data_IF_793850742767
#
_entry.id   IF_793850742767
#
_cell.length_a   1.000
_cell.length_b   1.000
_cell.length_c   1.000
_cell.angle_alpha   90.00
_cell.angle_beta   90.00
_cell.angle_gamma   90.00
#
_symmetry.space_group_name_H-M   'P 1'
#
loop_
_entity.id
_entity.type
_entity.pdbx_description
1 polymer ?
#
# COMPACT_ATOMS: atom_id res chain seq x y z
N UNK A 1 -17.94 13.78 2.17
CA UNK A 1 -18.61 13.24 1.96
C UNK A 1 -18.49 11.83 0.63
N UNK A 2 -17.87 11.88 -0.44
CA UNK A 2 -17.33 11.30 -1.11
C UNK A 2 -15.84 10.63 -1.17
N UNK A 3 -14.90 11.63 -0.84
CA UNK A 3 -13.88 11.01 -0.29
C UNK A 3 -13.50 10.55 1.28
N UNK A 4 -14.39 10.16 2.17
CA UNK A 4 -14.02 9.54 3.25
C UNK A 4 -14.53 8.39 2.80
N UNK A 5 -15.56 7.88 2.07
CA UNK A 5 -15.51 6.53 2.11
C UNK A 5 -14.66 5.71 0.83
N UNK A 6 -14.15 6.50 -0.56
CA UNK A 6 -13.45 6.12 -0.90
C UNK A 6 -11.61 5.55 -0.20
N UNK A 7 -11.53 6.75 0.99
CA UNK A 7 -10.27 6.44 1.63
C UNK A 7 -10.20 5.24 2.62
N UNK A 8 -12.18 4.91 2.64
CA UNK A 8 -12.08 3.79 3.53
C UNK A 8 -11.90 2.80 2.87
N UNK A 9 -13.02 2.83 1.39
CA UNK A 9 -12.67 1.45 0.55
C UNK A 9 -10.74 1.16 0.74
N UNK A 10 -10.03 2.28 0.04
CA UNK A 10 -8.90 1.98 0.20
C UNK A 10 -8.27 1.41 1.24
N UNK A 11 -8.66 1.47 2.29
CA UNK A 11 -8.35 0.88 3.78
C UNK A 11 -8.58 -0.73 3.57
N UNK A 12 -10.11 -0.64 3.69
CA UNK A 12 -10.59 -2.28 3.69
C UNK A 12 -9.51 -3.00 2.51
N UNK A 13 -9.56 -2.38 1.03
CA UNK A 13 -8.67 -3.52 -0.14
C UNK A 13 -7.87 -3.64 0.44
N UNK A 14 -6.73 -2.64 0.94
CA UNK A 14 -5.14 -2.84 1.00
C UNK A 14 -5.48 -4.07 2.51
N UNK A 15 -5.89 -3.80 3.47
CA UNK A 15 -5.79 -4.72 4.78
C UNK A 15 -6.30 -5.62 4.59
N UNK A 16 -7.46 -5.84 3.92
CA UNK A 16 -8.20 -6.92 4.19
C UNK A 16 -8.61 -7.77 2.50
N UNK A 17 -8.45 -7.24 1.65
CA UNK A 17 -9.32 -7.53 0.80
C UNK A 17 -7.91 -8.51 -0.45
N UNK A 18 -6.70 -7.74 0.09
CA UNK A 18 -5.42 -8.02 -1.08
C UNK A 18 -4.92 -8.91 -0.32
N UNK A 19 -5.18 -10.81 -0.56
CA UNK A 19 -4.47 -11.94 -0.02
C UNK A 19 -3.19 -11.92 0.11
N UNK A 20 -2.38 -11.04 -0.52
CA UNK A 20 -0.83 -10.93 -0.26
C UNK A 20 -0.23 -9.88 1.05
N UNK A 21 -1.47 -8.71 0.94
CA UNK A 21 -1.30 -7.71 2.12
C UNK A 21 -2.41 -8.37 3.01
N UNK A 22 -2.64 -9.32 3.44
CA UNK A 22 -3.12 -9.87 4.70
C UNK A 22 -2.34 -10.61 5.11
N UNK A 23 -1.63 -11.70 3.83
CA UNK A 23 -0.27 -12.63 4.21
C UNK A 23 0.90 -11.66 5.13
N UNK A 24 1.10 -10.82 4.34
CA UNK A 24 2.37 -9.92 5.50
C UNK A 24 1.54 -9.18 6.43
N UNK A 25 0.30 -8.65 6.90
CA UNK A 25 0.00 -8.32 8.17
C UNK A 25 -0.04 -6.83 8.19
N UNK A 26 -0.36 -6.15 6.54
CA UNK A 26 -0.11 -4.80 6.28
C UNK A 26 -1.32 -4.23 6.95
N UNK A 27 -0.86 -3.03 7.84
CA UNK A 27 -2.20 -2.38 8.49
C UNK A 27 -1.85 -0.85 7.94
N UNK A 28 -2.69 0.11 7.92
CA UNK A 28 -2.47 1.34 7.61
C UNK A 28 -2.60 2.53 8.86
N UNK A 29 -1.60 3.09 8.83
CA UNK A 29 -1.36 3.93 10.57
C UNK A 29 -2.11 5.18 10.15
N UNK A 30 -1.84 5.70 9.00
CA UNK A 30 -2.09 6.65 8.87
C UNK A 30 -2.48 6.79 6.87
N UNK A 31 -4.13 7.25 6.97
CA UNK A 31 -4.08 7.59 5.60
C UNK A 31 -4.47 9.02 5.47
N UNK A 32 -4.11 10.05 4.39
CA UNK A 32 -4.59 11.08 4.04
C UNK A 32 -4.44 11.17 2.85
N UNK A 33 -4.58 12.42 1.90
CA UNK A 33 -4.27 12.64 0.58
C UNK A 33 -2.85 13.46 0.57
N UNK A 34 -2.36 13.91 1.28
CA UNK A 34 -1.16 14.75 1.34
C UNK A 34 -0.11 13.47 2.54
N UNK A 35 -0.66 11.97 3.43
CA UNK A 35 0.05 12.10 4.16
C UNK A 35 -0.29 10.09 4.29
N UNK A 36 1.20 9.34 4.56
CA UNK A 36 0.66 7.69 3.65
C UNK A 36 1.01 6.94 5.45
N UNK A 37 0.71 6.03 5.80
CA UNK A 37 1.21 5.36 7.06
C UNK A 37 1.31 4.12 6.95
N UNK A 38 1.98 3.59 6.57
CA UNK A 38 2.04 1.59 6.58
C UNK A 38 3.05 1.38 7.58
N UNK A 39 2.18 0.26 8.49
CA UNK A 39 3.06 -0.44 9.38
C UNK A 39 2.28 -2.03 8.86
N UNK A 40 3.42 -2.88 9.85
CA UNK A 40 3.73 -4.29 9.70
C UNK A 40 4.32 -4.92 10.54
N UNK A 41 3.87 -6.10 11.42
CA UNK A 41 4.72 -6.78 12.46
C UNK A 41 5.56 -7.60 11.86
N UNK A 42 6.97 -7.60 12.53
CA UNK A 42 7.91 -8.73 12.41
C UNK A 42 7.22 -9.94 12.72
N UNK A 43 7.33 -11.08 12.09
CA UNK A 43 7.34 -12.37 12.55
C UNK A 43 8.16 -13.29 11.59
N UNK A 44 7.93 -14.34 11.95
CA UNK A 44 8.97 -15.56 11.73
C UNK A 44 8.80 -15.65 10.24
N UNK A 45 7.58 -15.96 9.59
CA UNK A 45 7.33 -16.31 8.44
C UNK A 45 7.96 -14.96 7.03
N UNK A 46 8.26 -13.89 7.70
CA UNK A 46 8.65 -12.72 6.78
C UNK A 46 10.38 -12.79 7.17
N UNK A 47 10.95 -13.82 7.78
CA UNK A 47 12.57 -13.82 8.12
C UNK A 47 13.34 -14.44 6.20
N UNK A 48 13.72 -12.98 5.51
CA UNK A 48 14.78 -14.04 4.50
C UNK A 48 16.00 -14.85 4.97
N UNK A 49 17.04 -13.61 5.71
CA UNK A 49 17.67 -14.57 6.33
C UNK A 49 18.29 -15.25 7.14
N UNK A 50 17.85 -16.75 7.11
CA UNK A 50 17.74 -17.50 7.87
C UNK A 50 18.77 -17.11 9.42
N UNK A 51 19.92 -16.60 8.93
CA UNK A 51 20.72 -17.32 10.28
C UNK A 51 20.99 -15.70 10.70
N UNK A 52 20.84 -14.46 10.32
CA UNK A 52 20.53 -13.37 10.75
C UNK A 52 19.17 -12.56 11.56
N UNK A 53 17.95 -13.27 11.11
CA UNK A 53 17.00 -12.80 11.46
C UNK A 53 16.25 -11.78 10.58
N UNK A 54 17.01 -11.58 9.84
CA UNK A 54 16.52 -10.05 8.82
C UNK A 54 15.66 -10.05 8.07
N UNK A 55 14.51 -9.27 7.89
CA UNK A 55 13.54 -9.09 6.91
C UNK A 55 14.04 -9.26 5.37
N UNK A 56 12.84 -10.01 5.17
CA UNK A 56 13.12 -10.79 3.48
C UNK A 56 12.99 -9.58 2.59
N UNK A 57 14.24 -9.12 1.74
CA UNK A 57 14.11 -8.03 0.89
C UNK A 57 12.81 -7.83 0.10
N UNK A 58 12.16 -9.24 -0.66
CA UNK A 58 10.89 -9.06 -1.02
C UNK A 58 9.78 -8.49 -0.53
N UNK A 59 9.60 -8.61 0.86
CA UNK A 59 8.58 -8.49 2.08
C UNK A 59 8.75 -6.77 2.05
N UNK A 60 10.36 -6.36 2.30
CA UNK A 60 9.87 -4.76 2.19
C UNK A 60 9.81 -4.49 0.39
N UNK A 61 10.47 -4.87 -0.80
CA UNK A 61 9.92 -4.64 -1.86
C UNK A 61 8.19 -4.25 -1.70
N UNK A 62 7.52 -5.60 -1.35
CA UNK A 62 6.26 -5.48 -1.69
C UNK A 62 5.50 -4.11 -0.76
N UNK A 63 5.95 -4.34 -0.06
CA UNK A 63 5.00 -2.90 1.11
C UNK A 63 5.79 -1.30 0.39
N UNK A 64 6.77 -1.22 -0.04
CA UNK A 64 7.13 -0.05 -1.22
C UNK A 64 6.55 -0.08 -1.92
N UNK A 65 6.16 -1.28 -2.57
CA UNK A 65 5.19 -1.17 -4.42
C UNK A 65 3.53 -0.69 -3.67
N UNK A 66 2.90 -1.46 -2.88
CA UNK A 66 1.73 -1.07 -1.87
C UNK A 66 1.95 0.60 -1.45
N UNK A 67 2.58 0.90 -0.75
CA UNK A 67 2.83 2.18 -0.44
C UNK A 67 2.83 2.83 -1.61
N UNK A 68 3.09 3.06 -2.90
CA UNK A 68 3.74 3.84 -4.11
C UNK A 68 2.31 3.56 -4.61
N UNK A 69 1.69 3.03 -4.31
CA UNK A 69 0.19 2.13 -5.32
C UNK A 69 -0.62 3.19 -4.39
N UNK A 70 -0.75 3.51 -3.49
CA UNK A 70 -1.44 4.03 -2.53
C UNK A 70 -1.06 5.97 -2.64
N UNK A 71 -0.22 6.27 -2.87
CA UNK A 71 0.44 7.09 -3.35
C UNK A 71 -0.16 8.04 -4.42
N UNK A 72 -0.37 6.93 -5.51
CA UNK A 72 -0.83 7.25 -6.66
C UNK A 72 -2.18 7.60 -7.15
N UNK A 73 -2.88 6.73 -6.12
CA UNK A 73 -4.03 6.18 -5.83
C UNK A 73 -5.15 8.04 -5.05
N UNK A 74 -3.92 8.08 -3.69
CA UNK A 74 -4.65 9.66 -3.31
C UNK A 74 -4.25 10.96 -4.37
N UNK A 75 -3.73 10.79 -5.11
CA UNK A 75 -3.10 11.61 -6.00
C UNK A 75 -4.32 11.92 -7.49
N UNK A 76 -4.70 10.46 -7.83
CA UNK A 76 -5.69 10.78 -8.52
C UNK A 76 -7.20 11.34 -8.32
N UNK A 77 -7.30 10.65 -6.45
CA UNK A 77 -8.55 11.66 -5.66
C UNK A 77 -8.53 12.66 -5.73
N UNK A 78 -7.08 13.13 -5.59
CA UNK A 78 -7.14 14.93 -5.33
C UNK A 78 -7.38 15.74 -7.25
N UNK A 79 -6.78 14.98 -7.88
CA UNK A 79 -7.51 15.66 -9.15
C UNK A 79 -8.56 15.59 -9.54
N UNK A 80 -9.21 14.25 -9.07
CA UNK A 80 -10.90 14.39 -9.02
C UNK A 80 -11.81 14.92 -8.83
N UNK A 81 -11.18 16.00 -7.61
CA UNK A 81 -12.40 16.36 -6.77
C UNK A 81 -13.77 17.18 -7.85
N UNK A 82 -14.58 16.64 -7.23
CA UNK A 82 -16.23 16.55 -7.55
C UNK A 82 -16.60 15.80 -8.46
N UNK A 83 -15.75 15.16 -9.26
CA UNK A 83 -15.98 13.42 -9.56
C UNK A 83 -17.22 12.64 -8.83
N UNK A 84 -17.70 12.05 -9.38
CA UNK A 84 -18.53 10.39 -8.91
C UNK A 84 -17.85 9.75 -8.59
N UNK A 85 -18.31 8.68 -7.30
CA UNK A 85 -17.27 7.68 -7.20
C UNK A 85 -16.88 6.66 -7.95
N UNK A 86 -18.22 6.70 -8.88
CA UNK A 86 -17.97 5.20 -9.82
C UNK A 86 -16.81 5.83 -11.03
N UNK A 87 -16.87 7.01 -11.38
CA UNK A 87 -15.96 7.65 -12.62
C UNK A 87 -14.31 7.40 -11.69
N UNK A 88 -14.22 7.77 -10.36
CA UNK A 88 -12.99 7.41 -9.68
C UNK A 88 -12.74 6.12 -9.66
N UNK A 89 -13.43 5.52 -9.40
CA UNK A 89 -13.41 3.93 -9.10
C UNK A 89 -13.11 3.37 -10.57
N UNK A 90 -13.25 3.93 -11.54
CA UNK A 90 -13.11 2.82 -12.85
C UNK A 90 -11.81 3.17 -13.14
N UNK A 91 -11.24 4.56 -12.75
CA UNK A 91 -9.41 4.61 -12.89
C UNK A 91 -9.00 4.07 -11.99
N UNK A 92 -9.71 3.78 -10.91
CA UNK A 92 -8.83 1.89 -10.04
C UNK A 92 -8.90 1.10 -10.53
N UNK A 93 -9.63 0.30 -11.32
CA UNK A 93 -9.40 -0.35 -12.10
C UNK A 93 -8.01 -0.31 -13.08
N UNK A 94 -7.52 0.51 -13.36
CA UNK A 94 -6.47 0.42 -14.18
C UNK A 94 -5.28 0.86 -13.48
N UNK A 95 -5.00 1.26 -12.01
CA UNK A 95 -3.79 1.02 -11.41
C UNK A 95 -2.92 0.15 -11.30
N UNK A 96 -1.45 -0.09 -12.05
CA UNK A 96 -0.43 -0.83 -11.96
C UNK A 96 1.13 0.00 -11.99
N UNK A 97 1.66 -0.52 -11.42
CA UNK A 97 3.15 -0.05 -11.23
C UNK A 97 3.63 -0.60 -12.37
N UNK A 98 4.53 0.15 -12.54
CA UNK A 98 5.13 -0.06 -14.32
C UNK A 98 6.55 -0.14 -14.34
N UNK A 99 7.12 0.21 -13.36
CA UNK A 99 8.15 -0.41 -12.85
C UNK A 99 8.39 0.28 -11.40
N UNK A 100 9.55 -0.56 -10.56
CA UNK A 100 9.63 -0.48 -9.10
C UNK A 100 11.23 -0.59 -9.09
N UNK A 101 11.49 0.29 -8.53
CA UNK A 101 13.44 0.58 -7.91
C UNK A 101 13.54 0.92 -6.42
N UNK A 102 14.00 -0.10 -5.68
CA UNK A 102 13.75 -0.25 -4.40
C UNK A 102 15.79 -0.15 -4.32
N UNK A 103 16.30 0.40 -3.37
CA UNK A 103 17.29 0.81 -2.93
C UNK A 103 17.71 0.30 -1.21
N UNK A 104 18.39 -1.16 -0.92
CA UNK A 104 18.15 -1.30 0.10
C UNK A 104 19.60 -1.07 0.66
N UNK A 105 19.14 0.29 1.60
CA UNK A 105 20.79 1.09 2.43
C UNK A 105 21.12 0.13 3.08
N UNK A 106 20.76 -0.47 4.19
CA UNK A 106 21.06 -1.54 5.18
C UNK A 106 20.04 -2.65 5.46
N UNK A 107 21.05 -3.55 5.83
CA UNK A 107 20.22 -5.24 6.33
C UNK A 107 20.08 -4.90 8.10
N UNK A 108 18.75 -5.16 7.50
CA UNK A 108 17.17 -4.66 8.81
C UNK A 108 18.02 -5.69 10.17
#
# INVERSE_FOLDING_TARGET
>A
MPKEKLLQLLREITEERIPFNKLIGIKIESLGLDSLGIRFEMRPELIGNFKRGNLHGGVISSVMDVTGGMVAWTGIMKKMEGQSFEEISQRFAKIGTIDLRVDFLRPD
#
